data_IF_913321257739
#
_entry.id   IF_913321257739
#
_cell.length_a   1.000
_cell.length_b   1.000
_cell.length_c   1.000
_cell.angle_alpha   90.00
_cell.angle_beta   90.00
_cell.angle_gamma   90.00
#
_symmetry.space_group_name_H-M   'P 1'
#
loop_
_entity.id
_entity.type
_entity.pdbx_description
1 polymer ?
#
# COMPACT_ATOMS: atom_id res chain seq x y z
N UNK A 1 47.72 42.67 -0.22
CA UNK A 1 47.63 40.93 -0.21
C UNK A 1 46.66 40.71 0.40
N UNK A 2 45.76 40.77 -0.37
CA UNK A 2 43.99 40.32 -0.19
C UNK A 2 44.02 38.78 -0.55
N UNK A 3 43.62 38.39 0.62
CA UNK A 3 43.09 36.90 0.57
C UNK A 3 41.93 36.47 -0.07
N UNK A 4 41.46 35.71 -0.77
CA UNK A 4 39.92 36.09 -1.13
C UNK A 4 39.70 34.07 -0.44
N UNK A 5 38.68 34.25 0.44
CA UNK A 5 38.04 32.76 0.86
C UNK A 5 36.84 32.33 -0.10
N UNK A 6 37.44 31.23 -0.71
CA UNK A 6 36.36 30.84 -1.91
C UNK A 6 35.09 29.82 -0.75
N UNK A 7 34.16 30.48 -0.95
CA UNK A 7 32.88 29.62 -0.16
C UNK A 7 32.43 28.33 -1.20
N UNK A 8 32.26 27.61 -0.49
CA UNK A 8 32.26 26.50 -1.36
C UNK A 8 30.67 26.46 -0.74
N UNK A 9 29.75 26.27 -1.73
CA UNK A 9 28.41 26.03 -1.77
C UNK A 9 28.01 24.01 -1.75
N UNK A 10 27.75 23.47 -0.36
CA UNK A 10 27.46 22.45 -0.21
C UNK A 10 26.30 22.27 -0.62
N UNK A 11 25.86 22.10 -1.90
CA UNK A 11 24.64 22.19 -2.45
C UNK A 11 24.24 20.42 -1.57
N UNK A 12 22.56 19.66 -1.28
CA UNK A 12 22.56 18.68 -0.82
C UNK A 12 21.90 17.72 -1.89
N UNK A 13 23.50 16.69 -2.35
CA UNK A 13 23.10 15.72 -3.11
C UNK A 13 21.88 14.74 -3.07
N UNK A 14 21.07 14.69 -1.76
CA UNK A 14 20.44 13.56 -1.20
C UNK A 14 19.03 13.60 -1.29
N UNK A 15 18.84 14.61 -2.06
CA UNK A 15 17.21 14.32 -2.84
C UNK A 15 17.22 14.14 -4.22
N UNK A 16 18.22 14.05 -4.99
CA UNK A 16 18.02 13.41 -6.13
C UNK A 16 17.79 11.63 -6.28
N UNK A 17 18.70 11.09 -4.73
CA UNK A 17 19.05 10.10 -5.41
C UNK A 17 17.74 9.28 -4.68
N UNK A 18 16.54 9.62 -3.69
CA UNK A 18 15.88 9.45 -3.60
C UNK A 18 14.96 9.09 -4.25
N UNK A 19 14.60 10.04 -5.19
CA UNK A 19 13.50 9.98 -6.43
C UNK A 19 13.68 9.31 -7.28
N UNK A 20 15.45 8.77 -7.59
CA UNK A 20 15.35 7.96 -8.07
C UNK A 20 15.48 6.38 -7.72
N UNK A 21 15.51 5.82 -6.62
CA UNK A 21 15.18 5.08 -5.55
C UNK A 21 13.76 4.44 -5.85
N UNK A 22 12.89 5.47 -5.54
CA UNK A 22 11.36 5.80 -5.57
C UNK A 22 10.95 4.85 -7.23
N UNK A 23 11.49 5.78 -8.53
CA UNK A 23 11.26 5.68 -9.40
C UNK A 23 11.65 3.84 -10.00
N UNK A 24 13.06 3.54 -9.34
CA UNK A 24 13.16 2.15 -9.31
C UNK A 24 12.27 1.09 -8.90
N UNK A 25 11.91 1.40 -7.63
CA UNK A 25 10.96 0.57 -6.93
C UNK A 25 9.65 0.43 -7.76
N UNK A 26 9.08 1.40 -8.05
CA UNK A 26 7.95 1.23 -8.59
C UNK A 26 8.11 0.96 -10.38
N UNK A 27 9.29 0.40 -10.55
CA UNK A 27 9.45 0.06 -12.18
C UNK A 27 9.29 -1.67 -11.91
N UNK A 28 9.99 -1.43 -10.81
CA UNK A 28 10.30 -3.24 -10.74
C UNK A 28 8.84 -3.93 -10.03
N UNK A 29 8.28 -3.21 -9.59
CA UNK A 29 6.47 -3.98 -9.44
C UNK A 29 5.40 -3.77 -11.15
N UNK A 30 5.74 -3.12 -11.41
CA UNK A 30 4.94 -2.94 -13.02
C UNK A 30 5.61 -3.59 -13.61
N UNK A 31 6.68 -4.01 -13.59
CA UNK A 31 7.32 -5.38 -14.67
C UNK A 31 6.69 -6.56 -13.82
N UNK A 32 5.59 -6.78 -12.92
CA UNK A 32 4.82 -7.91 -12.06
C UNK A 32 3.53 -7.79 -12.78
N UNK A 33 2.77 -8.06 -14.32
CA UNK A 33 1.51 -7.97 -14.68
C UNK A 33 0.61 -8.53 -13.67
N UNK A 34 0.88 -9.88 -12.86
CA UNK A 34 0.09 -10.57 -12.06
C UNK A 34 0.11 -11.40 -11.00
N UNK A 35 0.10 -11.31 -9.97
CA UNK A 35 0.37 -12.10 -8.45
C UNK A 35 -1.06 -12.62 -8.05
N UNK A 36 -0.69 -14.33 -7.61
CA UNK A 36 -1.06 -14.80 -6.44
C UNK A 36 -0.47 -14.82 -5.68
N UNK A 37 -0.50 -14.93 -4.49
CA UNK A 37 -0.13 -14.83 -2.96
C UNK A 37 -1.19 -15.65 -1.88
N UNK A 38 -0.69 -16.17 -0.72
CA UNK A 38 -1.16 -16.43 0.27
C UNK A 38 -0.83 -14.89 1.18
N UNK A 39 -1.77 -14.69 2.00
CA UNK A 39 -1.93 -14.12 2.96
C UNK A 39 -1.99 -14.25 4.74
N UNK A 40 -1.15 -14.15 5.84
CA UNK A 40 -1.65 -13.67 6.53
C UNK A 40 -1.74 -12.44 7.18
N UNK A 41 -3.16 -12.16 7.89
CA UNK A 41 -3.50 -10.85 8.64
C UNK A 41 -3.17 -11.24 9.96
N UNK A 42 -2.92 -10.59 10.67
CA UNK A 42 -2.66 -9.92 11.80
C UNK A 42 -3.07 -8.03 12.44
N UNK A 43 -4.53 -8.70 12.70
CA UNK A 43 -5.42 -6.87 13.69
C UNK A 43 -5.31 -7.04 15.04
N UNK A 44 -4.73 -6.10 15.56
CA UNK A 44 -4.29 -5.74 17.26
C UNK A 44 -4.93 -4.03 17.08
N UNK A 45 -6.21 -4.87 17.70
CA UNK A 45 -7.04 -3.48 18.54
C UNK A 45 -7.01 -3.06 20.01
N UNK A 46 -6.64 -2.12 20.09
CA UNK A 46 -6.42 -1.28 20.98
C UNK A 46 -7.33 -2.15 22.17
N UNK A 47 -8.59 -2.41 21.80
CA UNK A 47 -9.46 -2.89 23.25
C UNK A 47 -9.35 -4.63 23.22
N UNK A 48 -8.40 -5.39 22.83
CA UNK A 48 -8.39 -6.66 22.80
C UNK A 48 -7.12 -6.72 23.12
N UNK A 49 -6.92 -8.35 24.16
CA UNK A 49 -5.54 -8.76 24.70
C UNK A 49 -5.05 -9.47 24.03
N UNK A 50 -5.42 -9.88 22.61
CA UNK A 50 -4.92 -10.91 21.56
C UNK A 50 -5.67 -10.21 20.31
N UNK A 51 -4.31 -10.80 19.10
CA UNK A 51 -4.48 -10.29 17.57
C UNK A 51 -6.04 -11.12 17.23
N UNK A 52 -6.53 -10.26 16.30
CA UNK A 52 -7.49 -11.45 15.21
C UNK A 52 -6.60 -11.83 14.31
N UNK A 53 -6.63 -12.83 13.71
CA UNK A 53 -6.00 -13.21 12.81
C UNK A 53 -6.98 -13.69 11.76
N UNK A 54 -6.37 -13.37 10.89
CA UNK A 54 -6.98 -13.47 9.07
C UNK A 54 -6.12 -14.51 8.11
N UNK A 55 -6.36 -15.14 7.19
CA UNK A 55 -5.71 -16.03 6.11
C UNK A 55 -6.48 -16.19 4.54
N UNK A 56 -5.72 -16.00 3.81
CA UNK A 56 -6.27 -16.33 2.52
C UNK A 56 -5.73 -15.76 1.43
N UNK A 57 -6.47 -15.55 0.12
CA UNK A 57 -5.35 -15.39 -0.84
C UNK A 57 -5.57 -14.02 -1.57
N UNK A 58 -4.41 -13.45 -2.05
CA UNK A 58 -4.50 -12.15 -2.69
C UNK A 58 -4.42 -12.75 -4.63
N UNK A 59 -5.02 -11.57 -5.11
CA UNK A 59 -5.40 -11.53 -6.34
C UNK A 59 -4.73 -10.18 -7.02
N UNK A 60 -3.46 -10.36 -7.88
CA UNK A 60 -3.67 -8.74 -8.76
C UNK A 60 -3.56 -8.93 -10.13
N UNK A 61 -4.15 -8.52 -10.75
CA UNK A 61 -3.77 -8.46 -12.25
C UNK A 61 -3.88 -6.95 -12.83
N UNK A 62 -2.79 -6.82 -13.59
CA UNK A 62 -2.47 -5.13 -14.12
C UNK A 62 -3.57 -5.19 -15.50
N UNK A 63 -4.37 -3.71 -15.95
CA UNK A 63 -3.52 -2.42 -14.73
C UNK A 63 -4.55 -2.88 -13.73
N UNK A 64 -5.58 -3.14 -13.24
CA UNK A 64 -6.56 -2.19 -11.97
C UNK A 64 -7.94 -3.65 -11.35
N UNK A 65 -7.04 -4.50 -11.84
CA UNK A 65 -7.85 -5.80 -11.24
C UNK A 65 -6.82 -6.05 -9.76
N UNK A 66 -7.88 -6.39 -8.44
CA UNK A 66 -7.34 -6.48 -7.64
C UNK A 66 -8.44 -7.48 -6.76
N UNK A 67 -7.97 -8.59 -5.77
CA UNK A 67 -9.22 -9.25 -5.31
C UNK A 67 -8.21 -9.94 -3.85
N UNK A 68 -8.99 -9.89 -2.59
CA UNK A 68 -8.53 -10.44 -1.35
C UNK A 68 -9.59 -11.39 -1.21
N UNK A 69 -9.23 -12.50 -0.85
CA UNK A 69 -10.02 -13.60 -0.74
C UNK A 69 -10.12 -13.95 0.91
N UNK A 70 -10.41 -13.83 1.42
CA UNK A 70 -10.17 -14.46 3.06
C UNK A 70 -10.55 -15.92 3.14
N UNK A 71 -10.02 -16.64 3.45
CA UNK A 71 -10.69 -18.24 3.87
C UNK A 71 -10.72 -18.12 5.36
N UNK A 72 -10.24 -17.93 6.13
CA UNK A 72 -10.47 -18.26 7.47
C UNK A 72 -10.31 -16.43 8.40
N UNK A 73 -10.49 -16.25 9.72
CA UNK A 73 -11.84 -17.05 10.12
C UNK A 73 -12.99 -17.03 9.25
N UNK A 74 -13.44 -15.61 8.84
CA UNK A 74 -15.15 -15.66 8.22
C UNK A 74 -14.62 -15.33 6.78
N UNK A 75 -15.42 -16.51 5.99
CA UNK A 75 -14.84 -16.22 4.35
C UNK A 75 -15.56 -14.66 3.84
N UNK A 76 -15.03 -13.89 3.53
CA UNK A 76 -15.15 -12.57 3.09
C UNK A 76 -13.84 -12.39 1.28
N UNK A 77 -14.87 -11.95 0.65
CA UNK A 77 -14.48 -11.79 -0.82
C UNK A 77 -14.62 -10.46 -1.18
N UNK A 78 -13.50 -9.68 -0.88
CA UNK A 78 -13.22 -8.09 -2.09
C UNK A 78 -12.50 -7.81 -3.28
N UNK A 79 -13.39 -7.52 -4.69
CA UNK A 79 -13.00 -7.55 -5.57
C UNK A 79 -12.90 -5.89 -6.25
N UNK A 80 -11.80 -5.80 -6.52
CA UNK A 80 -12.10 -4.60 -7.31
C UNK A 80 -11.53 -4.07 -8.74
N UNK A 81 -12.51 -4.38 -9.66
CA UNK A 81 -12.28 -4.22 -11.34
C UNK A 81 -12.73 -2.92 -11.75
N UNK A 82 -11.93 -2.04 -12.49
CA UNK A 82 -12.17 -0.61 -12.60
C UNK A 82 -12.55 -0.07 -11.76
N UNK A 83 -13.93 0.71 -11.61
CA UNK A 83 -14.10 1.56 -11.07
C UNK A 83 -15.23 0.58 -9.97
N UNK A 84 -15.28 -0.80 -9.63
CA UNK A 84 -16.32 -1.06 -9.11
C UNK A 84 -15.33 -2.55 -7.72
N UNK A 85 -16.30 -2.06 -7.00
CA UNK A 85 -15.76 -2.68 -5.74
C UNK A 85 -16.91 -3.97 -5.35
N UNK A 86 -16.60 -4.94 -5.51
CA UNK A 86 -17.90 -6.09 -5.33
C UNK A 86 -17.28 -6.54 -3.71
N UNK A 87 -18.20 -6.15 -2.49
CA UNK A 87 -17.82 -7.23 -1.40
C UNK A 87 -18.65 -7.97 -1.33
N UNK A 88 -18.42 -9.67 -0.71
CA UNK A 88 -18.88 -10.83 -0.73
C UNK A 88 -19.25 -11.60 1.07
N UNK A 89 -19.84 -11.34 1.22
CA UNK A 89 -19.99 -11.94 2.91
C UNK A 89 -20.64 -12.55 3.26
N UNK A 90 -21.19 -14.14 3.97
CA UNK A 90 -21.75 -14.58 4.20
C UNK A 90 -22.98 -13.93 5.00
N UNK A 91 -22.81 -13.43 5.66
CA UNK A 91 -23.87 -12.76 6.51
C UNK A 91 -24.78 -11.56 5.48
N UNK A 92 -24.22 -10.89 4.52
CA UNK A 92 -24.74 -9.78 3.71
C UNK A 92 -24.77 -9.92 2.50
N UNK A 93 -24.25 -11.02 2.20
CA UNK A 93 -24.02 -11.85 0.37
C UNK A 93 -23.25 -10.88 -0.25
N UNK A 94 -23.69 -11.05 -1.75
CA UNK A 94 -22.84 -10.14 -2.91
C UNK A 94 -23.27 -8.46 -2.91
N UNK A 95 -22.14 -7.71 -2.67
CA UNK A 95 -22.77 -6.08 -2.93
C UNK A 95 -21.74 -5.29 -3.60
N UNK A 96 -22.22 -4.62 -4.81
CA UNK A 96 -21.30 -3.75 -5.59
C UNK A 96 -21.70 -2.49 -5.82
N UNK A 97 -20.14 -1.75 -5.43
CA UNK A 97 -20.01 -0.18 -5.13
C UNK A 97 -19.36 0.39 -6.15
N UNK A 98 -20.18 1.72 -6.71
CA UNK A 98 -19.21 2.16 -7.51
C UNK A 98 -18.11 2.97 -6.43
N UNK A 99 -16.64 3.05 -7.09
CA UNK A 99 -15.79 3.76 -6.15
C UNK A 99 -16.19 5.30 -6.11
N UNK A 100 -16.66 5.82 -7.78
CA UNK A 100 -16.25 6.95 -7.36
C UNK A 100 -17.94 7.69 -6.85
N UNK A 101 -18.65 6.81 -6.53
CA UNK A 101 -19.84 7.56 -5.40
C UNK A 101 -19.20 7.23 -3.96
N UNK A 102 -18.15 6.45 -3.75
CA UNK A 102 -17.51 6.25 -2.46
C UNK A 102 -16.12 6.91 -2.45
N UNK A 103 -15.95 8.23 -2.33
CA UNK A 103 -14.52 8.97 -2.35
C UNK A 103 -13.58 8.09 -1.43
N UNK A 104 -14.14 8.11 -0.04
CA UNK A 104 -13.50 7.43 1.22
C UNK A 104 -13.29 6.16 0.90
N UNK A 105 -13.77 5.14 0.07
CA UNK A 105 -13.02 4.17 -0.28
C UNK A 105 -12.06 3.73 -1.22
N UNK A 106 -11.88 4.71 -2.05
CA UNK A 106 -10.81 5.23 -3.32
C UNK A 106 -9.78 5.15 -2.80
N UNK A 107 -9.06 6.00 -1.80
CA UNK A 107 -7.90 5.79 -1.50
C UNK A 107 -7.20 4.50 -1.04
N UNK A 108 -7.63 3.46 -0.61
CA UNK A 108 -7.88 2.99 0.17
C UNK A 108 -6.86 1.26 -1.00
N UNK A 109 -8.29 1.21 -1.83
CA UNK A 109 -7.62 0.24 -3.02
C UNK A 109 -7.24 0.84 -4.11
N UNK A 110 -6.98 2.03 -4.10
CA UNK A 110 -5.72 3.04 -5.25
C UNK A 110 -4.02 2.73 -4.40
N UNK A 111 -4.56 2.54 -3.26
CA UNK A 111 -3.02 2.59 -2.19
C UNK A 111 -2.12 1.18 -2.75
N UNK A 112 -3.12 0.15 -3.18
CA UNK A 112 -2.53 -1.24 -3.43
C UNK A 112 -2.29 -1.15 -4.78
N UNK A 113 -3.33 -1.19 -5.26
CA UNK A 113 -3.57 -0.89 -7.23
C UNK A 113 -2.10 -0.24 -7.74
N UNK A 114 -2.16 1.31 -7.29
CA UNK A 114 -1.33 2.02 -8.03
C UNK A 114 0.22 1.27 -7.95
N UNK A 115 0.23 0.84 -6.87
CA UNK A 115 1.82 -0.11 -5.88
C UNK A 115 2.01 -0.73 -7.03
N UNK A 116 0.48 -1.84 -6.89
CA UNK A 116 1.37 -2.63 -7.84
C UNK A 116 1.66 -2.72 -9.62
N UNK A 117 0.75 -1.55 -9.77
CA UNK A 117 0.60 -1.14 -11.24
C UNK A 117 2.64 -0.44 -11.07
N UNK A 118 2.92 -0.08 -10.14
CA UNK A 118 3.99 1.13 -10.29
C UNK A 118 3.66 2.28 -10.61
N UNK A 119 2.12 2.55 -10.74
CA UNK A 119 1.70 4.20 -10.89
C UNK A 119 2.15 4.93 -9.66
N UNK A 120 3.44 5.57 -9.58
CA UNK A 120 3.95 6.67 -8.74
C UNK A 120 2.89 7.92 -9.20
N UNK A 121 2.28 8.73 -9.50
CA UNK A 121 1.61 9.53 -10.20
C UNK A 121 0.08 9.25 -9.75
N UNK A 122 -0.10 8.11 -9.79
CA UNK A 122 -2.08 7.72 -8.74
C UNK A 122 -1.33 7.67 -7.35
N UNK A 123 -0.29 7.13 -7.30
CA UNK A 123 0.18 7.19 -5.57
C UNK A 123 0.12 8.68 -5.11
N UNK A 124 0.87 9.29 -5.57
CA UNK A 124 1.24 10.75 -5.23
C UNK A 124 -0.29 11.36 -5.10
N UNK A 125 -1.46 10.98 -5.59
CA UNK A 125 -2.49 12.21 -6.11
C UNK A 125 -2.88 11.66 -4.30
N UNK A 126 -3.48 10.74 -4.09
CA UNK A 126 -4.20 10.38 -2.67
C UNK A 126 -2.91 10.47 -1.37
N UNK A 127 -1.70 10.09 -1.65
CA UNK A 127 -0.74 10.02 -0.65
C UNK A 127 0.45 10.64 -0.73
N UNK A 128 0.93 11.16 0.20
CA UNK A 128 2.60 11.42 0.47
C UNK A 128 3.24 10.36 0.78
N UNK A 129 4.17 10.11 -0.31
CA UNK A 129 5.42 8.88 -0.40
C UNK A 129 6.63 9.19 0.37
N UNK A 130 7.01 7.86 1.31
CA UNK A 130 8.22 8.17 1.68
C UNK A 130 9.29 6.89 1.65
N UNK A 131 10.01 6.72 1.02
CA UNK A 131 10.72 5.44 0.67
C UNK A 131 12.42 5.37 1.29
N UNK A 132 12.40 4.45 1.92
CA UNK A 132 14.01 3.93 2.66
C UNK A 132 14.00 2.67 2.43
N UNK A 133 15.49 2.58 1.80
CA UNK A 133 16.01 1.52 2.04
C UNK A 133 16.61 1.37 0.25
N UNK A 134 16.88 0.34 -0.15
CA UNK A 134 16.86 0.01 -1.86
C UNK A 134 16.21 -0.78 -2.54
N UNK A 135 15.82 -0.52 -4.20
CA UNK A 135 14.80 -1.48 -4.74
C UNK A 135 14.91 -3.10 -4.15
N UNK A 136 16.40 -3.67 -3.95
CA UNK A 136 17.06 -5.19 -3.21
C UNK A 136 15.46 -5.22 -1.94
N UNK A 137 15.66 -4.09 -0.88
CA UNK A 137 15.00 -4.27 0.20
C UNK A 137 14.57 -2.62 0.60
N UNK A 138 13.52 -3.11 0.44
CA UNK A 138 12.79 -1.23 0.64
C UNK A 138 11.36 -0.94 1.73
N UNK A 139 11.26 -0.08 2.28
CA UNK A 139 9.79 0.23 2.69
C UNK A 139 9.31 1.65 2.46
N UNK A 140 8.14 1.38 1.86
CA UNK A 140 7.41 2.81 1.31
C UNK A 140 6.20 2.73 2.55
N UNK A 141 6.26 4.42 3.39
CA UNK A 141 4.88 4.74 3.34
C UNK A 141 4.40 5.85 2.83
N UNK A 142 2.85 5.36 2.63
CA UNK A 142 1.99 5.96 2.13
C UNK A 142 1.09 6.78 3.81
N UNK A 143 1.01 8.40 3.33
CA UNK A 143 0.50 8.82 4.13
C UNK A 143 -0.54 9.77 3.66
N UNK A 144 -1.83 9.07 4.19
CA UNK A 144 -3.07 10.16 3.22
C UNK A 144 -3.04 11.58 3.23
N UNK A 145 -3.18 11.91 2.42
CA UNK A 145 -3.39 13.74 2.34
C UNK A 145 -4.83 14.15 2.18
N UNK A 146 -5.87 13.54 2.06
CA UNK A 146 -7.09 13.81 2.71
C UNK A 146 -7.78 13.47 3.76
N UNK A 147 -7.86 14.72 4.67
CA UNK A 147 -8.25 14.33 5.79
C UNK A 147 -9.43 13.44 6.11
N UNK A 148 -10.54 13.28 5.30
CA UNK A 148 -11.51 12.06 5.89
C UNK A 148 -11.15 10.82 5.80
N UNK A 149 -9.85 10.71 5.27
CA UNK A 149 -9.23 9.73 4.75
C UNK A 149 -8.62 9.06 6.14
N UNK A 150 -7.49 10.46 6.54
CA UNK A 150 -6.97 10.37 7.92
C UNK A 150 -7.55 9.89 9.02
N UNK A 151 -8.83 10.08 9.21
CA UNK A 151 -9.74 8.88 10.17
C UNK A 151 -9.72 8.13 10.27
N UNK A 152 -9.60 7.24 9.32
CA UNK A 152 -9.56 6.10 9.17
C UNK A 152 -8.20 4.84 8.63
N UNK A 153 -7.08 5.95 8.25
CA UNK A 153 -5.97 5.58 8.25
C UNK A 153 -4.97 6.89 8.40
N UNK A 154 -4.11 6.16 9.55
CA UNK A 154 -3.38 7.28 9.66
C UNK A 154 -1.56 6.43 9.15
N UNK A 155 -1.30 5.91 8.17
CA UNK A 155 -0.40 5.19 7.17
C UNK A 155 -0.39 4.08 6.83
N UNK A 156 -0.16 3.84 5.60
CA UNK A 156 0.52 2.20 5.29
C UNK A 156 1.55 2.17 5.41
N UNK A 157 2.01 1.04 5.40
CA UNK A 157 3.35 0.45 5.42
C UNK A 157 3.74 -0.39 4.27
N UNK A 158 4.14 -0.42 2.87
CA UNK A 158 4.42 -1.52 1.97
C UNK A 158 5.93 -1.60 2.47
N UNK A 159 7.00 -3.26 2.66
CA UNK A 159 7.85 -3.65 2.42
C UNK A 159 8.04 -4.41 1.31
N UNK A 160 8.91 -4.55 1.08
CA UNK A 160 9.55 -5.56 -0.25
C UNK A 160 10.34 -5.42 -0.89
N UNK A 161 11.16 -6.15 -2.06
CA UNK A 161 12.10 -7.01 -2.17
C UNK A 161 11.91 -6.65 -3.33
N UNK A 162 12.84 -5.78 -4.78
CA UNK A 162 12.66 -6.26 -6.07
C UNK A 162 11.60 -5.75 -6.62
N UNK A 163 10.37 -6.05 -7.38
CA UNK A 163 9.00 -6.01 -8.01
C UNK A 163 8.09 -6.83 -6.92
N UNK A 164 8.52 -7.34 -5.52
CA UNK A 164 7.53 -7.85 -4.96
C UNK A 164 7.19 -7.42 -3.59
N UNK A 165 6.20 -7.62 -3.34
CA UNK A 165 5.74 -6.57 -1.68
C UNK A 165 5.71 -8.01 -1.00
N UNK A 166 6.18 -8.11 -0.04
CA UNK A 166 6.20 -8.67 1.75
C UNK A 166 5.79 -8.73 2.60
N UNK A 167 5.11 -7.24 2.90
CA UNK A 167 3.87 -7.11 4.03
C UNK A 167 3.77 -5.62 3.82
N UNK A 168 2.19 -5.95 4.17
CA UNK A 168 1.27 -4.40 4.38
C UNK A 168 0.87 -3.95 5.64
N UNK A 169 1.46 -2.67 6.33
CA UNK A 169 1.10 -2.57 7.60
C UNK A 169 -0.03 -1.30 7.34
N UNK A 170 -0.90 -1.86 8.14
CA UNK A 170 -2.17 -0.60 8.13
C UNK A 170 -1.97 0.19 9.57
N UNK A 171 -1.78 1.56 9.96
CA UNK A 171 -1.74 2.23 10.96
C UNK A 171 -3.09 3.11 11.21
N UNK A 172 -3.69 2.79 12.46
CA UNK A 172 -5.21 3.62 12.48
C UNK A 172 -4.87 4.68 13.11
N UNK A 173 -5.82 5.83 13.14
CA UNK A 173 -5.36 7.19 14.25
C UNK A 173 -5.29 6.59 16.14
N UNK A 174 -6.50 6.01 16.25
CA UNK A 174 -6.69 5.47 17.50
C UNK A 174 -5.91 4.36 17.95
N UNK A 175 -4.57 4.04 17.77
CA UNK A 175 -3.78 2.98 17.95
C UNK A 175 -4.29 1.34 17.32
N UNK A 176 -4.54 1.55 16.62
CA UNK A 176 -5.15 0.01 15.71
C UNK A 176 -4.47 0.02 14.81
N UNK A 177 -3.73 -1.61 14.16
CA UNK A 177 -3.00 -1.66 13.47
C UNK A 177 -3.49 -3.17 12.74
N UNK A 178 -3.18 -3.29 11.56
CA UNK A 178 -3.25 -4.55 10.74
C UNK A 178 -1.58 -4.74 10.31
N UNK A 179 -0.99 -5.94 10.36
CA UNK A 179 0.54 -6.56 9.41
C UNK A 179 -0.23 -7.56 9.13
N UNK A 180 -0.32 -7.55 7.63
CA UNK A 180 -0.55 -8.47 6.76
C UNK A 180 0.65 -8.78 5.59
N UNK A 181 1.09 -10.08 6.56
CA UNK A 181 2.31 -11.31 5.77
C UNK A 181 1.94 -11.70 4.07
N UNK A 182 2.96 -10.97 3.03
CA UNK A 182 2.69 -11.93 1.93
C UNK A 182 3.56 -12.98 1.59
N UNK A 183 2.91 -14.31 1.20
CA UNK A 183 3.96 -15.36 0.67
C UNK A 183 3.74 -15.53 -1.02
N UNK A 184 4.53 -15.65 -1.57
CA UNK A 184 4.12 -16.44 -3.07
C UNK A 184 3.59 -18.03 -2.74
N UNK A 185 2.80 -18.09 -4.22
CA UNK A 185 2.06 -19.14 -3.94
C UNK A 185 3.14 -20.03 -5.55
#
# INVERSE_FOLDING_TARGET
MKCWAGLLLYWPLACMAADDALSQVMRALAAVPAVEASFREEKTLAMLDTPLVASGVLYYRAPDFLRKRTLYPHPEDYEADGHWLTVETPDAGRRQFNLNGYPQLRPFVEAIRATQAGDQAALERYYQLELWGTPADWSLRLTPRDTDAQRYVAAIVLRGRNGWIDSMETLEPDGDRSLMTITSR
#
